data_IF_007066761461
#
_entry.id   IF_007066761461
#
_cell.length_a   1.000
_cell.length_b   1.000
_cell.length_c   1.000
_cell.angle_alpha   90.00
_cell.angle_beta   90.00
_cell.angle_gamma   90.00
#
_symmetry.space_group_name_H-M   'P 1'
#
loop_
_entity.id
_entity.type
_entity.pdbx_description
1 polymer ?
#
# COMPACT_ATOMS: atom_id res chain seq x y z
N UNK A 1 -109.93 -10.22 0.46
CA UNK A 1 -108.39 -10.64 0.07
C UNK A 1 -107.71 -9.91 0.38
N UNK A 2 -106.94 -10.61 1.32
CA UNK A 2 -105.36 -9.66 1.40
C UNK A 2 -103.82 -10.63 1.81
N UNK A 3 -103.94 -10.24 1.04
CA UNK A 3 -103.02 -12.27 -0.02
C UNK A 3 -101.68 -11.36 -0.18
N UNK A 4 -101.86 -10.06 -0.39
CA UNK A 4 -100.30 -8.72 -1.10
C UNK A 4 -99.35 -8.92 0.17
N UNK A 5 -100.16 -8.37 0.86
CA UNK A 5 -98.99 -8.15 2.25
C UNK A 5 -97.92 -9.12 2.81
N UNK A 6 -98.26 -10.21 2.91
CA UNK A 6 -97.07 -11.10 3.38
C UNK A 6 -96.14 -11.16 2.30
N UNK A 7 -96.48 -11.41 1.29
CA UNK A 7 -94.92 -11.71 -0.29
C UNK A 7 -94.29 -10.62 -0.08
N UNK A 8 -95.07 -8.88 0.09
CA UNK A 8 -93.82 -8.03 0.08
C UNK A 8 -93.39 -7.74 1.90
N UNK A 9 -93.56 -8.12 2.76
CA UNK A 9 -93.49 -8.73 4.06
C UNK A 9 -91.91 -9.63 3.98
N UNK A 10 -92.21 -10.66 3.00
CA UNK A 10 -90.79 -11.73 3.01
C UNK A 10 -90.28 -10.96 1.88
N UNK A 11 -90.30 -10.21 1.13
CA UNK A 11 -89.39 -9.49 -0.15
C UNK A 11 -88.85 -8.58 0.98
N UNK A 12 -88.97 -7.72 1.67
CA UNK A 12 -88.23 -6.82 2.29
C UNK A 12 -87.41 -7.65 3.36
N UNK A 13 -87.88 -8.72 3.92
CA UNK A 13 -86.93 -9.56 5.20
C UNK A 13 -85.55 -10.48 4.46
N UNK A 14 -86.15 -10.97 2.99
CA UNK A 14 -84.95 -11.27 2.41
C UNK A 14 -83.87 -9.98 2.10
N UNK A 15 -84.34 -8.75 1.63
CA UNK A 15 -83.85 -8.22 1.17
C UNK A 15 -82.61 -7.30 2.60
N UNK A 16 -83.17 -7.62 3.54
CA UNK A 16 -82.92 -7.14 4.72
C UNK A 16 -81.60 -8.27 5.23
N UNK A 17 -81.83 -9.42 5.05
CA UNK A 17 -80.81 -9.96 5.64
C UNK A 17 -79.40 -10.18 4.32
N UNK A 18 -80.30 -10.11 3.01
CA UNK A 18 -78.69 -9.98 1.70
C UNK A 18 -78.32 -8.63 1.80
N UNK A 19 -78.93 -7.38 2.77
CA UNK A 19 -78.00 -6.28 3.41
C UNK A 19 -76.77 -6.35 3.83
N UNK A 20 -77.15 -7.37 4.87
CA UNK A 20 -77.04 -7.43 6.11
C UNK A 20 -75.50 -8.44 5.90
N UNK A 21 -75.43 -9.18 5.07
CA UNK A 21 -74.57 -10.34 4.38
C UNK A 21 -73.94 -9.55 3.81
N UNK A 22 -74.25 -8.55 3.02
CA UNK A 22 -73.16 -7.53 2.17
C UNK A 22 -72.47 -6.80 3.07
N UNK A 23 -72.88 -6.09 4.26
CA UNK A 23 -72.21 -5.32 5.22
C UNK A 23 -70.96 -6.51 6.06
N UNK A 24 -71.56 -7.50 6.21
CA UNK A 24 -70.67 -8.30 7.45
C UNK A 24 -69.49 -8.87 6.27
N UNK A 25 -69.85 -8.93 4.94
CA UNK A 25 -68.67 -9.68 3.72
C UNK A 25 -67.82 -8.45 3.82
N UNK A 26 -68.23 -7.08 3.62
CA UNK A 26 -67.58 -6.22 3.07
C UNK A 26 -66.92 -5.44 4.54
N UNK A 27 -66.84 -6.11 5.85
CA UNK A 27 -66.01 -5.90 7.04
C UNK A 27 -65.17 -6.74 7.10
N UNK A 28 -65.97 -8.23 6.40
CA UNK A 28 -63.99 -9.24 6.29
C UNK A 28 -63.11 -8.96 5.87
N UNK A 29 -63.11 -7.71 4.45
CA UNK A 29 -62.13 -7.83 3.86
C UNK A 29 -60.80 -6.66 4.71
N UNK A 30 -60.28 -7.06 5.88
CA UNK A 30 -59.14 -6.56 6.70
C UNK A 30 -57.84 -7.10 5.59
N UNK A 31 -58.07 -6.21 5.07
CA UNK A 31 -56.21 -6.69 3.96
C UNK A 31 -54.99 -6.33 5.11
N UNK A 32 -54.60 -7.36 5.68
CA UNK A 32 -53.47 -7.07 6.33
C UNK A 32 -52.14 -6.99 5.93
N UNK A 33 -52.04 -5.13 5.54
CA UNK A 33 -50.83 -4.91 4.75
C UNK A 33 -49.64 -4.82 5.88
N UNK A 34 -48.61 -5.34 5.60
CA UNK A 34 -47.63 -5.02 6.92
C UNK A 34 -46.63 -4.56 5.63
N UNK A 35 -46.04 -3.34 5.96
CA UNK A 35 -45.14 -2.21 5.00
C UNK A 35 -43.49 -2.76 6.26
N UNK A 36 -42.56 -3.54 5.96
CA UNK A 36 -41.64 -3.43 6.28
C UNK A 36 -40.55 -2.79 4.86
N UNK A 37 -40.43 -1.58 5.65
CA UNK A 37 -39.08 -0.83 5.27
C UNK A 37 -37.87 -1.11 5.57
N UNK A 38 -36.79 -1.78 4.77
CA UNK A 38 -35.66 -1.74 5.13
C UNK A 38 -34.87 -0.68 4.68
N UNK A 39 -34.10 0.29 4.93
CA UNK A 39 -32.95 1.14 4.74
C UNK A 39 -31.61 0.01 4.54
N UNK A 40 -30.51 0.00 4.08
CA UNK A 40 -29.69 -0.32 3.38
C UNK A 40 -28.19 0.83 3.15
N UNK A 41 -28.07 0.85 3.89
CA UNK A 41 -26.76 2.16 3.48
C UNK A 41 -25.11 1.33 3.35
N UNK A 42 -24.71 2.08 2.28
CA UNK A 42 -23.53 1.32 2.04
C UNK A 42 -22.28 1.88 1.66
N UNK A 43 -21.56 2.17 2.66
CA UNK A 43 -20.22 3.37 2.76
C UNK A 43 -19.30 2.59 1.80
N UNK A 44 -18.42 3.34 1.06
CA UNK A 44 -17.39 3.32 0.01
C UNK A 44 -15.85 3.01 1.25
N UNK A 45 -15.06 1.70 1.16
CA UNK A 45 -13.93 1.60 2.05
C UNK A 45 -13.13 2.62 1.33
N UNK A 46 -12.44 2.98 2.55
CA UNK A 46 -11.15 3.82 2.27
C UNK A 46 -9.73 3.67 1.72
N UNK A 47 -9.72 4.08 1.00
CA UNK A 47 -8.03 3.73 0.36
C UNK A 47 -6.65 4.30 0.97
N UNK A 48 -6.14 3.85 1.55
CA UNK A 48 -4.65 4.67 2.45
C UNK A 48 -3.70 3.69 2.25
N UNK A 49 -2.19 3.89 1.96
CA UNK A 49 -1.00 3.49 1.52
C UNK A 49 -0.43 4.17 1.77
N UNK A 50 0.38 3.95 3.16
CA UNK A 50 1.58 4.86 3.59
C UNK A 50 2.63 4.08 3.01
N UNK A 51 4.12 4.93 2.90
CA UNK A 51 5.01 4.65 2.88
C UNK A 51 6.34 5.58 3.46
N UNK A 52 6.77 4.83 4.87
CA UNK A 52 7.49 5.92 5.67
C UNK A 52 6.76 6.57 6.28
N UNK A 53 5.59 6.33 7.00
CA UNK A 53 4.89 7.75 7.19
C UNK A 53 3.87 8.33 6.54
N UNK A 54 4.72 8.18 5.11
CA UNK A 54 3.93 9.48 4.24
C UNK A 54 2.53 8.57 3.43
N UNK A 55 1.38 9.52 3.24
CA UNK A 55 0.14 9.12 2.47
C UNK A 55 1.03 8.96 0.95
N UNK A 56 0.57 7.24 0.20
CA UNK A 56 0.57 7.42 -1.05
C UNK A 56 -0.37 8.48 -1.60
N UNK A 57 -0.50 9.15 -2.42
CA UNK A 57 -1.37 9.90 -2.54
C UNK A 57 -1.41 9.73 -4.12
N UNK A 58 -2.84 9.79 -4.83
CA UNK A 58 -2.75 9.68 -5.98
C UNK A 58 -2.49 9.72 -6.85
N UNK A 59 -1.56 9.42 -8.06
CA UNK A 59 -0.55 10.01 -8.74
C UNK A 59 0.66 10.77 -8.19
N UNK A 60 1.96 10.35 -8.48
CA UNK A 60 2.98 10.92 -8.02
C UNK A 60 3.53 11.80 -6.88
N UNK A 61 3.25 10.88 -5.68
CA UNK A 61 3.51 10.99 -4.69
C UNK A 61 5.17 10.75 -4.73
N UNK A 62 6.03 11.94 -4.78
CA UNK A 62 7.66 11.72 -4.33
C UNK A 62 7.81 11.45 -2.80
N UNK A 63 8.08 10.17 -3.19
CA UNK A 63 8.80 10.23 -1.13
C UNK A 63 10.37 10.48 -1.06
N UNK A 64 11.05 10.97 -1.01
CA UNK A 64 12.51 11.58 -1.02
C UNK A 64 13.09 10.82 0.33
N UNK A 65 14.31 9.82 0.12
CA UNK A 65 14.67 8.82 0.90
C UNK A 65 16.22 9.81 0.85
N UNK A 66 16.39 9.89 2.23
CA UNK A 66 18.17 9.77 2.35
C UNK A 66 18.70 8.62 2.16
N UNK A 67 18.89 7.80 0.99
CA UNK A 67 19.58 6.49 1.07
C UNK A 67 20.81 6.41 1.57
N UNK A 68 21.64 7.50 1.62
CA UNK A 68 23.26 7.22 1.91
C UNK A 68 23.39 7.92 3.67
N UNK A 69 22.35 8.07 3.96
CA UNK A 69 22.63 9.06 5.55
C UNK A 69 23.20 7.82 6.43
N UNK A 70 22.46 7.09 6.65
CA UNK A 70 23.12 5.72 7.46
C UNK A 70 24.34 5.18 7.25
N UNK A 71 25.65 5.20 7.63
CA UNK A 71 26.87 4.60 7.50
C UNK A 71 26.46 3.90 9.12
N UNK A 72 26.87 1.99 8.62
CA UNK A 72 26.55 1.38 9.95
C UNK A 72 28.54 1.02 10.01
N UNK A 73 28.74 0.70 10.93
CA UNK A 73 29.95 0.79 11.81
C UNK A 73 30.25 -0.56 11.24
N UNK A 74 29.24 -1.50 11.64
CA UNK A 74 29.37 -3.19 11.41
C UNK A 74 30.34 -3.71 10.25
N UNK A 75 31.08 -4.33 10.14
CA UNK A 75 32.06 -4.57 8.86
C UNK A 75 32.22 -3.29 8.33
N UNK A 76 32.20 -2.24 8.48
CA UNK A 76 33.23 -0.94 7.48
C UNK A 76 34.52 -0.66 8.59
N UNK A 77 35.52 -0.41 7.34
CA UNK A 77 36.54 -0.05 7.81
C UNK A 77 36.89 1.45 8.16
N UNK A 78 36.17 2.13 6.84
CA UNK A 78 35.43 3.77 7.43
C UNK A 78 34.51 4.37 8.91
N UNK A 79 34.88 4.44 10.01
CA UNK A 79 33.91 4.92 10.66
C UNK A 79 32.87 6.44 10.37
N UNK A 80 31.70 6.18 10.94
CA UNK A 80 30.47 7.41 11.06
C UNK A 80 31.34 8.48 10.77
N UNK A 81 32.19 8.63 12.03
CA UNK A 81 33.28 10.12 12.17
C UNK A 81 33.95 10.22 11.32
N UNK A 82 34.56 9.53 10.84
CA UNK A 82 35.43 9.45 9.70
C UNK A 82 34.99 10.25 8.36
N UNK A 83 33.87 9.96 7.69
CA UNK A 83 33.47 10.80 6.36
C UNK A 83 32.48 11.58 6.85
N UNK A 84 32.58 12.69 6.20
CA UNK A 84 31.34 14.00 6.60
C UNK A 84 29.77 13.61 6.24
N UNK A 85 28.93 13.62 6.81
CA UNK A 85 27.41 13.30 6.36
C UNK A 85 26.95 13.42 5.47
N UNK A 86 25.99 13.15 5.15
CA UNK A 86 25.73 12.85 3.44
C UNK A 86 26.56 12.76 2.57
N UNK A 87 28.02 12.05 3.03
CA UNK A 87 28.85 11.96 1.71
C UNK A 87 29.34 10.36 1.87
N UNK A 88 29.63 9.64 0.96
CA UNK A 88 29.88 7.75 0.66
C UNK A 88 31.27 8.21 0.28
N UNK A 89 32.19 7.66 1.02
CA UNK A 89 33.28 6.84 0.62
C UNK A 89 33.57 5.52 0.48
N UNK A 90 35.47 5.16 0.01
CA UNK A 90 36.03 3.77 -0.32
C UNK A 90 35.61 3.36 1.29
N UNK A 91 35.32 2.38 1.57
CA UNK A 91 34.90 1.46 3.13
C UNK A 91 33.82 1.83 3.42
N UNK A 92 32.54 2.85 3.31
CA UNK A 92 31.81 3.26 3.66
C UNK A 92 30.54 2.24 3.08
N UNK A 93 29.62 1.97 4.15
CA UNK A 93 28.36 0.92 3.88
C UNK A 93 27.21 1.88 4.56
N UNK A 94 25.98 0.94 4.67
CA UNK A 94 24.92 1.58 5.08
C UNK A 94 23.54 1.03 4.75
N UNK A 95 22.07 0.99 5.39
CA UNK A 95 21.34 0.82 4.68
C UNK A 95 20.16 2.14 4.67
N UNK A 96 18.86 1.55 3.95
CA UNK A 96 17.62 2.24 4.32
C UNK A 96 16.64 1.38 4.25
N UNK A 97 15.71 1.80 4.81
CA UNK A 97 14.38 1.27 5.23
C UNK A 97 13.28 1.72 4.42
N UNK A 98 12.51 0.60 3.44
CA UNK A 98 11.15 0.86 3.05
C UNK A 98 10.14 0.27 3.78
N UNK A 99 9.23 1.25 4.18
CA UNK A 99 8.17 0.39 5.21
C UNK A 99 6.79 1.20 4.60
N UNK A 100 6.27 -0.49 4.11
CA UNK A 100 5.04 0.10 3.62
C UNK A 100 3.75 -0.20 4.66
N UNK A 101 2.78 0.13 4.42
CA UNK A 101 1.85 -0.25 5.65
C UNK A 101 0.50 0.58 4.87
N UNK A 102 -0.82 -0.97 4.95
CA UNK A 102 -1.94 -0.38 4.28
C UNK A 102 -3.04 -0.17 5.64
N UNK A 103 -3.16 0.90 5.37
CA UNK A 103 -4.54 1.50 6.06
C UNK A 103 -5.77 1.62 5.83
N UNK A 104 -5.79 1.24 4.54
CA UNK A 104 -7.08 0.84 4.02
C UNK A 104 -8.07 -0.10 4.89
N UNK A 105 -9.08 -0.01 3.95
CA UNK A 105 -10.14 -0.99 4.79
C UNK A 105 -10.77 -2.15 3.47
N UNK A 106 -9.73 -2.29 2.62
CA UNK A 106 -9.64 -3.42 1.58
C UNK A 106 -8.30 -3.68 1.70
N UNK A 107 -7.78 -5.26 1.09
CA UNK A 107 -6.40 -5.92 0.83
C UNK A 107 -6.01 -5.09 -0.26
N UNK A 108 -4.81 -4.49 -0.30
CA UNK A 108 -3.88 -4.11 -1.10
C UNK A 108 -2.68 -5.17 -1.39
N UNK A 109 -1.90 -5.14 -3.02
CA UNK A 109 -1.24 -5.35 -3.15
C UNK A 109 -0.28 -4.27 -3.80
N UNK A 110 1.48 -4.63 -3.57
CA UNK A 110 2.05 -3.18 -3.83
C UNK A 110 3.72 -3.58 -4.27
N UNK A 111 4.13 -3.09 -5.16
CA UNK A 111 5.13 -3.46 -5.85
C UNK A 111 6.42 -2.30 -5.80
N UNK A 112 7.33 -2.72 -6.07
CA UNK A 112 8.42 -1.54 -5.77
C UNK A 112 9.65 -1.57 -6.57
N UNK A 113 10.03 -0.77 -7.74
CA UNK A 113 10.99 -0.53 -8.29
C UNK A 113 12.02 0.46 -8.11
N UNK A 114 13.39 0.18 -8.49
CA UNK A 114 14.40 0.72 -8.25
C UNK A 114 15.07 1.27 -9.38
N UNK A 115 15.08 2.40 -10.15
CA UNK A 115 16.09 2.84 -10.66
C UNK A 115 17.14 3.53 -10.73
N UNK A 116 18.72 3.17 -10.80
CA UNK A 116 19.68 3.51 -10.44
C UNK A 116 20.63 4.56 -11.38
N UNK A 117 20.86 5.35 -11.14
CA UNK A 117 22.15 6.38 -11.86
C UNK A 117 23.00 7.14 -12.01
N UNK A 118 24.07 5.83 -11.71
CA UNK A 118 25.40 6.33 -11.57
C UNK A 118 26.24 6.25 -12.86
N UNK A 119 26.22 7.46 -13.44
CA UNK A 119 26.86 8.09 -14.26
C UNK A 119 28.43 8.30 -14.59
N UNK A 120 28.81 8.46 -13.06
CA UNK A 120 30.48 8.36 -12.41
C UNK A 120 31.18 7.05 -12.52
N UNK A 121 30.30 5.96 -12.55
CA UNK A 121 30.88 4.57 -11.95
C UNK A 121 31.28 4.57 -10.67
N UNK A 122 30.77 5.03 -9.86
CA UNK A 122 30.84 4.95 -8.35
C UNK A 122 30.48 3.10 -8.31
N UNK A 123 32.33 3.01 -7.44
CA UNK A 123 31.89 0.93 -7.56
C UNK A 123 30.90 1.09 -6.32
N UNK A 124 30.21 1.15 -6.58
CA UNK A 124 28.48 0.61 -5.36
C UNK A 124 28.43 -0.57 -5.37
N UNK A 125 28.07 -1.66 -4.59
CA UNK A 125 27.15 -2.30 -4.23
C UNK A 125 26.10 -2.51 -3.71
N UNK A 126 24.50 -2.91 -3.73
CA UNK A 126 23.46 -3.52 -3.14
C UNK A 126 23.11 -4.29 -2.89
N UNK A 127 22.65 -4.65 -1.84
CA UNK A 127 21.91 -6.07 -1.24
C UNK A 127 20.60 -5.66 -0.82
N UNK A 128 19.82 -7.05 -1.37
CA UNK A 128 18.27 -7.00 -0.38
C UNK A 128 18.65 -8.26 1.05
N UNK A 129 19.23 -9.04 0.72
CA UNK A 129 19.42 -10.36 1.18
C UNK A 129 20.59 -10.21 2.28
N UNK A 130 21.45 -9.31 2.31
CA UNK A 130 22.80 -9.20 2.86
C UNK A 130 23.76 -10.00 2.36
N UNK A 131 23.86 -10.63 1.51
CA UNK A 131 24.53 -11.88 1.53
C UNK A 131 25.35 -11.63 -0.09
N UNK A 132 23.84 -11.43 -0.72
CA UNK A 132 24.19 -11.54 -2.50
C UNK A 132 24.39 -9.95 -2.76
N UNK A 133 25.43 -9.04 -3.09
CA UNK A 133 25.64 -8.05 -3.47
C UNK A 133 25.89 -7.44 -5.17
N UNK A 134 25.20 -6.63 -5.51
CA UNK A 134 25.48 -6.66 -6.89
C UNK A 134 25.10 -5.16 -7.58
N UNK A 135 26.02 -4.66 -8.24
CA UNK A 135 25.71 -3.08 -8.79
C UNK A 135 24.42 -2.91 -9.24
N UNK A 136 22.99 -3.16 -8.81
CA UNK A 136 21.84 -2.53 -9.25
C UNK A 136 20.91 -3.64 -8.05
N UNK A 137 19.92 -2.68 -7.69
CA UNK A 137 19.03 -3.09 -6.68
C UNK A 137 17.97 -4.08 -7.21
N UNK A 138 18.28 -5.17 -7.06
CA UNK A 138 17.26 -6.58 -6.69
C UNK A 138 15.79 -5.93 -6.35
N UNK A 139 14.57 -5.39 -6.83
CA UNK A 139 13.40 -5.31 -6.48
C UNK A 139 12.54 -6.58 -5.97
N UNK A 140 12.44 -6.57 -4.65
CA UNK A 140 11.78 -7.46 -4.35
C UNK A 140 10.20 -7.81 -5.22
N UNK A 141 9.96 -8.95 -5.27
CA UNK A 141 8.42 -9.57 -5.69
C UNK A 141 7.31 -9.12 -5.18
N UNK A 142 6.50 -9.18 -6.16
CA UNK A 142 5.07 -8.12 -5.33
C UNK A 142 4.59 -8.91 -4.39
N UNK A 143 3.95 -7.81 -3.12
CA UNK A 143 3.32 -8.36 -1.92
C UNK A 143 2.48 -7.93 -1.84
N UNK A 144 1.56 -8.77 -0.66
CA UNK A 144 -0.39 -8.22 -0.79
C UNK A 144 -0.30 -7.85 0.82
N UNK A 145 -0.97 -6.86 1.13
CA UNK A 145 -0.98 -6.57 2.68
C UNK A 145 -2.34 -6.51 2.87
N UNK A 146 -3.12 -7.95 3.34
CA UNK A 146 -4.66 -7.41 3.68
C UNK A 146 -4.76 -6.06 5.22
N UNK A 147 -5.96 -6.31 5.17
CA UNK A 147 -6.31 -5.14 6.26
C UNK A 147 -5.80 -5.29 7.70
N UNK A 148 -5.11 -4.44 7.91
CA UNK A 148 -4.69 -4.41 9.57
C UNK A 148 -3.70 -5.39 9.26
N UNK A 149 -2.87 -5.48 8.13
CA UNK A 149 -2.00 -6.09 8.67
C UNK A 149 -0.21 -5.27 8.99
N UNK A 150 0.47 -6.05 9.97
CA UNK A 150 1.59 -5.19 10.35
C UNK A 150 2.39 -4.48 8.88
N UNK A 151 3.25 -3.47 9.50
CA UNK A 151 3.79 -3.15 8.44
C UNK A 151 4.75 -3.57 7.71
N UNK A 152 5.34 -3.55 6.72
CA UNK A 152 5.69 -4.34 5.75
C UNK A 152 7.25 -3.75 5.98
N UNK A 153 8.41 -4.45 6.06
CA UNK A 153 10.04 -3.54 6.00
C UNK A 153 10.72 -3.85 4.68
N UNK A 154 10.74 -3.30 3.80
CA UNK A 154 11.85 -3.77 2.82
C UNK A 154 13.38 -3.13 2.98
N UNK A 155 14.33 -3.83 3.48
CA UNK A 155 15.99 -3.07 3.82
C UNK A 155 16.50 -3.29 2.31
N UNK A 156 17.49 -2.14 1.94
CA UNK A 156 18.43 -2.46 1.04
C UNK A 156 19.40 -1.76 1.85
N UNK A 157 20.42 -2.30 1.31
CA UNK A 157 22.17 -2.36 2.39
C UNK A 157 22.87 -1.80 0.84
N UNK A 158 23.67 -0.94 1.46
CA UNK A 158 24.65 -0.53 0.23
C UNK A 158 25.96 -0.51 1.12
N UNK A 159 27.14 -0.36 0.04
CA UNK A 159 28.44 -0.67 0.64
C UNK A 159 29.42 0.07 -0.37
N UNK A 160 30.25 0.99 -0.64
CA UNK A 160 31.18 0.81 -1.41
C UNK A 160 32.19 0.03 -1.27
N UNK A 161 32.85 -0.97 -0.95
CA UNK A 161 33.66 -1.60 -0.96
C UNK A 161 35.41 -1.30 -1.26
N UNK A 162 36.15 -0.97 0.11
CA UNK A 162 37.14 -0.73 -0.34
C UNK A 162 38.72 -1.31 -1.31
N UNK A 163 38.08 -2.76 -1.43
CA UNK A 163 38.99 -3.01 -2.30
C UNK A 163 38.23 -4.16 -3.03
N UNK A 164 37.70 -4.13 -4.75
CA UNK A 164 36.90 -5.08 -5.37
C UNK A 164 35.82 -5.09 -4.74
N UNK A 165 34.73 -6.02 -5.83
CA UNK A 165 33.64 -6.91 -5.49
C UNK A 165 33.75 -8.08 -4.55
N UNK A 166 34.61 -7.71 -3.61
CA UNK A 166 34.90 -9.50 -2.76
C UNK A 166 33.73 -8.79 -1.42
N UNK A 167 32.62 -9.42 -1.23
CA UNK A 167 31.75 -8.79 -0.14
C UNK A 167 32.77 -9.24 1.53
N UNK A 168 33.86 -10.28 1.29
CA UNK A 168 34.23 -10.79 2.28
C UNK A 168 35.75 -10.66 2.47
N UNK A 169 35.95 -9.63 1.87
CA UNK A 169 37.32 -9.57 2.22
C UNK A 169 37.71 -7.92 1.36
N UNK A 170 37.44 -7.10 2.58
CA UNK A 170 37.49 -5.17 1.97
C UNK A 170 39.34 -5.13 1.74
N UNK A 171 39.94 -6.28 1.68
CA UNK A 171 40.95 -5.56 1.55
C UNK A 171 41.69 -6.10 0.08
N UNK A 172 40.93 -7.10 -1.27
CA UNK A 172 41.67 -7.09 -2.19
C UNK A 172 41.44 -6.10 -3.16
N UNK A 173 42.98 -5.97 -3.39
CA UNK A 173 43.35 -4.40 -4.26
C UNK A 173 42.40 -4.53 -6.02
N UNK A 174 42.22 -3.37 -6.06
CA UNK A 174 42.58 -3.07 -7.24
C UNK A 174 41.35 -1.83 -7.45
N UNK A 175 40.99 -1.39 -7.07
CA UNK A 175 39.88 0.11 -7.25
C UNK A 175 40.74 1.10 -6.72
N UNK A 176 42.11 1.54 -5.97
CA UNK A 176 42.65 2.60 -4.94
C UNK A 176 43.05 3.50 -6.56
N UNK A 177 43.09 3.74 -7.58
CA UNK A 177 43.52 4.07 -8.94
C UNK A 177 41.75 5.15 -9.13
N UNK A 178 41.30 4.19 -9.19
CA UNK A 178 39.53 4.84 -9.60
C UNK A 178 38.76 5.75 -8.20
N UNK A 179 39.60 4.48 -7.16
CA UNK A 179 38.79 5.61 -5.74
C UNK A 179 39.50 6.73 -5.59
N UNK A 180 40.89 6.68 -5.86
CA UNK A 180 41.49 8.22 -5.98
C UNK A 180 41.50 8.99 -6.89
N UNK A 181 40.73 8.74 -8.29
CA UNK A 181 40.38 9.53 -9.48
C UNK A 181 39.37 10.04 -9.10
N UNK A 182 37.93 9.31 -8.47
CA UNK A 182 36.58 9.52 -8.29
C UNK A 182 36.59 10.89 -7.20
N UNK A 183 37.59 10.65 -5.99
CA UNK A 183 38.41 11.67 -5.13
C UNK A 183 38.53 12.54 -5.28
N UNK A 184 39.88 12.45 -6.29
CA UNK A 184 40.19 14.16 -6.67
C UNK A 184 39.10 14.58 -7.74
N UNK A 185 38.95 13.70 -8.62
CA UNK A 185 37.74 14.91 -9.31
C UNK A 185 36.24 15.53 -8.55
N UNK A 186 36.40 14.98 -7.39
CA UNK A 186 34.79 15.62 -6.69
C UNK A 186 35.61 16.67 -5.72
N UNK A 187 36.75 17.54 -5.97
CA UNK A 187 37.11 18.79 -6.17
C UNK A 187 36.48 20.11 -6.59
N UNK A 188 36.06 19.65 -7.38
CA UNK A 188 35.81 20.57 -9.01
C UNK A 188 34.30 20.03 -8.99
N UNK A 189 33.89 18.31 -9.18
CA UNK A 189 32.99 17.76 -9.58
C UNK A 189 32.77 16.50 -8.91
N UNK A 190 31.55 16.63 -7.70
CA UNK A 190 31.71 15.53 -7.06
C UNK A 190 30.75 14.64 -7.70
N UNK A 191 30.81 13.61 -7.87
CA UNK A 191 30.31 11.87 -8.63
C UNK A 191 29.05 11.87 -7.51
N UNK A 192 28.30 11.70 -8.43
CA UNK A 192 26.79 11.51 -7.88
C UNK A 192 26.01 9.89 -8.00
N UNK A 193 25.71 9.26 -7.42
CA UNK A 193 24.22 8.07 -7.71
C UNK A 193 23.01 8.33 -7.19
N UNK A 194 22.25 8.15 -7.66
CA UNK A 194 21.00 8.37 -7.11
C UNK A 194 20.21 7.15 -7.63
N UNK A 195 19.53 7.25 -6.84
CA UNK A 195 18.78 5.78 -6.45
C UNK A 195 16.97 6.61 -6.61
N UNK A 196 16.22 5.82 -7.56
CA UNK A 196 14.86 6.27 -7.65
C UNK A 196 13.89 5.35 -7.31
N UNK A 197 13.09 5.26 -6.59
CA UNK A 197 12.45 4.21 -6.22
C UNK A 197 10.77 4.51 -6.45
N UNK A 198 10.08 3.46 -6.96
CA UNK A 198 9.00 3.58 -7.40
C UNK A 198 7.87 2.72 -6.88
N UNK A 199 7.16 3.13 -6.12
CA UNK A 199 6.02 2.35 -5.79
C UNK A 199 4.56 1.94 -6.22
N UNK A 200 3.92 1.06 -6.23
CA UNK A 200 2.47 1.29 -7.29
C UNK A 200 2.08 0.45 -6.22
N UNK A 201 0.65 1.06 -5.63
CA UNK A 201 -0.40 0.10 -4.65
C UNK A 201 -1.92 -0.06 -5.70
N UNK A 202 -2.39 -1.54 -5.69
CA UNK A 202 -3.82 -2.06 -6.20
C UNK A 202 -4.47 -2.54 -5.16
N UNK A 203 -5.50 -2.48 -5.15
CA UNK A 203 -6.51 -3.16 -4.40
C UNK A 203 -6.22 -4.78 -4.82
N UNK A 204 -6.89 -5.57 -4.17
CA UNK A 204 -6.80 -6.93 -4.63
C UNK A 204 -8.33 -7.15 -4.31
N UNK A 205 -8.50 -7.85 -6.13
CA UNK A 205 -10.08 -7.92 -6.16
C UNK A 205 -10.50 -9.38 -5.81
#
# INVERSE_FOLDING_TARGET
MKKGNNLVKFIMFVLLITIVAIVLVAGTYAKYTSKVSGESTATVAKWSIKVNDKELAVENSKVTFNLFETINDTGNIAQETDVKAGLIAPGTAGSFNLKVKNESEVTAKYSIGFVLTNTSNIPIEFSTDGTTWTNSITAPAEKSLAVGAPEDTITVQWRWAFNGTDSTNYQTTQNDVTDTTLGTAAQTAPAKITVTTTLTATQVD
#
